data_IF_728554680102
#
_entry.id   IF_728554680102
#
_cell.length_a   1.000
_cell.length_b   1.000
_cell.length_c   1.000
_cell.angle_alpha   90.00
_cell.angle_beta   90.00
_cell.angle_gamma   90.00
#
_symmetry.space_group_name_H-M   'P 1'
#
loop_
_entity.id
_entity.type
_entity.pdbx_description
1 polymer ?
#
# COMPACT_ATOMS: atom_id res chain seq x y z
N UNK A 1 -24.20 16.56 -47.96
CA UNK A 1 -23.18 16.58 -47.33
C UNK A 1 -23.23 17.14 -45.78
N UNK A 2 -23.80 18.48 -45.76
CA UNK A 2 -24.07 19.02 -44.35
C UNK A 2 -24.82 18.01 -43.01
N UNK A 3 -25.92 17.03 -43.32
CA UNK A 3 -26.43 16.03 -42.90
C UNK A 3 -25.77 14.83 -42.83
N UNK A 4 -25.00 14.66 -43.47
CA UNK A 4 -23.67 13.26 -43.25
C UNK A 4 -23.18 13.94 -42.29
N UNK A 5 -22.58 15.03 -41.84
CA UNK A 5 -21.46 15.44 -40.68
C UNK A 5 -22.17 15.44 -39.86
N UNK A 6 -23.36 15.80 -39.20
CA UNK A 6 -24.39 16.20 -38.05
C UNK A 6 -24.68 14.57 -37.51
N UNK A 7 -24.57 13.68 -38.74
CA UNK A 7 -24.76 12.31 -37.92
C UNK A 7 -23.17 11.39 -37.61
N UNK A 8 -22.32 11.43 -38.05
CA UNK A 8 -21.23 11.41 -37.71
C UNK A 8 -20.83 11.96 -36.69
N UNK A 9 -21.30 13.48 -35.99
CA UNK A 9 -20.74 13.88 -34.56
C UNK A 9 -21.65 13.61 -33.90
N UNK A 10 -22.76 13.01 -34.02
CA UNK A 10 -23.36 11.96 -32.90
C UNK A 10 -22.96 11.12 -32.46
N UNK A 11 -22.18 10.41 -33.58
CA UNK A 11 -21.49 9.07 -32.83
C UNK A 11 -20.32 9.01 -32.14
N UNK A 12 -19.93 9.94 -31.70
CA UNK A 12 -18.63 10.35 -31.12
C UNK A 12 -18.93 10.66 -29.20
N UNK A 13 -20.24 10.94 -29.35
CA UNK A 13 -20.95 11.59 -28.01
C UNK A 13 -20.99 10.37 -26.98
N UNK A 14 -20.79 8.98 -27.24
CA UNK A 14 -21.29 8.31 -26.40
C UNK A 14 -20.46 7.19 -26.05
N UNK A 15 -18.92 7.34 -25.80
CA UNK A 15 -18.32 6.53 -24.92
C UNK A 15 -18.32 6.61 -23.52
N UNK A 16 -19.52 5.94 -23.00
CA UNK A 16 -19.49 5.56 -21.60
C UNK A 16 -18.80 4.31 -21.49
N UNK A 17 -17.45 4.88 -20.61
CA UNK A 17 -17.08 3.78 -19.92
C UNK A 17 -17.83 3.26 -19.04
N UNK A 18 -17.73 2.02 -18.98
CA UNK A 18 -18.21 1.37 -17.52
C UNK A 18 -17.33 1.09 -16.60
N UNK A 19 -17.70 1.69 -15.77
CA UNK A 19 -16.76 2.24 -14.44
C UNK A 19 -17.42 0.79 -13.69
N UNK A 20 -16.73 -0.19 -13.23
CA UNK A 20 -17.10 -0.89 -12.67
C UNK A 20 -16.85 -0.73 -10.75
N UNK A 21 -17.63 -0.03 -10.32
CA UNK A 21 -17.47 -0.18 -8.26
C UNK A 21 -17.31 -1.50 -7.78
N UNK A 22 -16.32 -1.44 -7.03
CA UNK A 22 -16.29 -3.32 -6.47
C UNK A 22 -17.07 -2.57 -5.29
N UNK A 23 -18.58 -3.11 -4.99
CA UNK A 23 -19.65 -3.04 -4.22
C UNK A 23 -18.97 -3.50 -2.43
N UNK A 24 -17.81 -4.39 -2.86
CA UNK A 24 -17.38 -4.84 -1.85
C UNK A 24 -16.08 -3.99 -0.88
N UNK A 25 -15.67 -2.99 -1.28
CA UNK A 25 -14.84 -1.86 -0.80
C UNK A 25 -15.24 -1.01 -1.09
N UNK A 26 -14.48 0.30 -0.39
CA UNK A 26 -14.67 1.56 -0.09
C UNK A 26 -14.05 1.75 -1.63
N UNK A 27 -14.03 2.52 -2.57
CA UNK A 27 -13.61 3.60 -3.31
C UNK A 27 -12.39 4.78 -2.59
N UNK A 28 -11.63 5.57 -3.51
CA UNK A 28 -10.87 6.26 -3.41
C UNK A 28 -11.84 7.41 -2.91
N UNK A 29 -12.28 7.91 -3.57
CA UNK A 29 -13.08 9.27 -3.78
C UNK A 29 -14.21 9.16 -2.48
N UNK A 30 -14.82 7.72 -2.22
CA UNK A 30 -15.54 7.98 -0.82
C UNK A 30 -14.39 7.77 0.49
N UNK A 31 -13.71 7.73 0.41
CA UNK A 31 -12.52 7.34 1.42
C UNK A 31 -12.16 9.31 1.67
N UNK A 32 -11.59 9.93 0.41
CA UNK A 32 -10.79 10.74 0.90
C UNK A 32 -12.37 12.06 0.75
N UNK A 33 -13.37 12.10 0.73
CA UNK A 33 -14.30 13.01 0.85
C UNK A 33 -15.14 13.21 1.73
N UNK A 34 -14.43 12.84 3.31
CA UNK A 34 -15.65 13.02 4.40
C UNK A 34 -14.03 13.04 5.67
N UNK A 35 -14.35 13.79 6.67
CA UNK A 35 -13.58 13.60 7.84
C UNK A 35 -13.65 11.76 8.38
N UNK A 36 -14.71 11.43 8.47
CA UNK A 36 -15.25 9.76 8.77
C UNK A 36 -14.01 9.09 7.91
N UNK A 37 -14.11 9.34 6.64
CA UNK A 37 -13.67 8.59 5.59
C UNK A 37 -12.07 8.71 5.63
N UNK A 38 -11.48 9.97 5.96
CA UNK A 38 -10.19 10.03 6.49
C UNK A 38 -9.71 9.78 7.78
N UNK A 39 -10.42 9.76 8.51
CA UNK A 39 -10.18 9.12 9.81
C UNK A 39 -9.99 7.78 9.89
N UNK A 40 -11.05 7.11 9.29
CA UNK A 40 -10.74 5.33 9.08
C UNK A 40 -9.56 5.26 7.95
N UNK A 41 -9.04 6.29 6.92
CA UNK A 41 -7.88 5.80 6.35
C UNK A 41 -6.46 5.94 7.15
N UNK A 42 -6.78 6.93 8.34
CA UNK A 42 -5.81 7.19 9.26
C UNK A 42 -5.42 6.31 10.46
N UNK A 43 -6.50 5.42 11.12
CA UNK A 43 -6.41 4.41 11.53
C UNK A 43 -5.89 3.10 10.75
N UNK A 44 -6.45 2.88 9.29
CA UNK A 44 -6.13 1.80 8.61
C UNK A 44 -4.47 1.61 8.53
N UNK A 45 -3.91 3.34 7.84
CA UNK A 45 -3.00 3.13 8.15
C UNK A 45 -1.68 2.62 9.51
N UNK A 46 -2.61 3.33 10.81
CA UNK A 46 -1.79 2.85 11.69
C UNK A 46 -1.68 1.50 12.23
N UNK A 47 -2.52 0.72 11.82
CA UNK A 47 -2.74 -0.46 12.30
C UNK A 47 -2.07 -1.45 11.04
N UNK A 48 -1.55 -1.06 9.57
CA UNK A 48 -0.57 -1.58 8.79
C UNK A 48 0.43 -1.10 9.46
N UNK A 49 1.08 -0.17 9.98
CA UNK A 49 2.51 0.39 10.17
C UNK A 49 2.71 -0.28 11.22
N UNK A 50 2.05 -0.60 13.07
CA UNK A 50 1.83 -1.52 13.65
C UNK A 50 1.90 -2.80 14.20
N UNK A 51 1.01 -3.34 13.56
CA UNK A 51 0.01 -4.82 13.46
C UNK A 51 0.17 -5.67 12.33
N UNK A 52 0.08 -6.87 12.60
CA UNK A 52 0.16 -8.16 11.55
C UNK A 52 1.81 -8.12 11.20
N UNK A 53 2.59 -8.93 12.27
CA UNK A 53 3.86 -9.54 12.11
C UNK A 53 4.56 -9.48 11.04
N UNK A 54 4.90 -9.55 10.17
CA UNK A 54 5.67 -9.74 8.98
C UNK A 54 5.26 -8.88 7.68
N UNK A 55 3.88 -8.37 8.07
CA UNK A 55 2.90 -7.28 7.18
C UNK A 55 3.09 -6.40 7.74
N UNK A 56 3.61 -5.62 9.23
CA UNK A 56 3.79 -4.35 9.75
C UNK A 56 5.11 -4.00 9.55
N UNK A 57 4.93 -2.48 8.90
CA UNK A 57 6.10 -2.18 9.16
C UNK A 57 6.98 -2.11 9.94
N UNK A 58 6.84 -1.82 11.36
CA UNK A 58 7.48 -1.70 12.31
C UNK A 58 7.62 -3.04 13.04
N UNK A 59 7.38 -4.26 12.72
CA UNK A 59 7.25 -5.57 13.27
C UNK A 59 9.01 -5.93 11.86
N UNK A 60 9.03 -5.74 10.96
CA UNK A 60 10.16 -6.39 9.84
C UNK A 60 11.04 -4.71 9.97
N UNK A 61 10.74 -3.92 10.44
CA UNK A 61 11.87 -2.75 10.62
C UNK A 61 12.80 -3.04 11.83
N UNK A 62 12.01 -3.49 12.86
CA UNK A 62 12.90 -4.10 13.84
C UNK A 62 13.66 -5.75 13.67
N UNK A 63 13.17 -6.70 13.20
CA UNK A 63 13.47 -7.88 12.41
C UNK A 63 14.52 -7.77 11.94
N UNK A 64 14.52 -6.71 10.66
CA UNK A 64 15.66 -6.77 10.06
C UNK A 64 16.54 -5.88 10.39
N UNK A 65 16.40 -4.75 10.61
CA UNK A 65 17.54 -4.00 11.61
C UNK A 65 18.24 -4.79 13.09
N UNK A 66 17.39 -5.41 13.75
CA UNK A 66 17.90 -6.42 14.99
C UNK A 66 18.58 -7.63 14.12
N UNK A 67 18.21 -8.30 13.36
CA UNK A 67 19.05 -9.26 12.35
C UNK A 67 20.52 -8.88 11.98
N UNK A 68 20.18 -7.68 11.02
CA UNK A 68 21.43 -7.28 10.37
C UNK A 68 22.71 -6.59 11.25
N UNK A 69 22.21 -6.36 12.44
CA UNK A 69 22.79 -5.70 13.53
C UNK A 69 23.31 -6.03 14.32
N UNK A 70 22.97 -7.45 14.38
CA UNK A 70 23.02 -8.99 15.67
C UNK A 70 22.65 -8.38 16.92
N UNK A 71 22.08 -7.41 16.70
CA UNK A 71 20.93 -7.23 18.34
C UNK A 71 19.73 -8.47 18.64
N UNK A 72 19.45 -8.87 17.51
CA UNK A 72 18.99 -10.10 17.69
C UNK A 72 19.59 -11.73 17.35
N UNK A 73 19.29 -12.26 17.70
CA UNK A 73 19.67 -14.07 17.69
C UNK A 73 18.90 -14.91 17.09
N UNK A 74 19.04 -15.70 16.32
CA UNK A 74 18.03 -16.75 15.35
C UNK A 74 18.45 -17.71 16.53
N UNK A 75 17.54 -18.06 17.58
CA UNK A 75 17.73 -19.64 18.07
C UNK A 75 17.47 -21.00 17.58
N UNK A 76 16.38 -20.95 16.82
CA UNK A 76 16.05 -22.11 15.73
C UNK A 76 15.36 -21.33 14.74
N UNK A 77 15.96 -21.76 13.08
CA UNK A 77 14.67 -21.44 12.12
C UNK A 77 14.04 -21.55 11.89
N UNK A 78 13.01 -21.01 12.36
CA UNK A 78 11.32 -21.36 11.73
C UNK A 78 11.34 -20.54 10.79
N UNK A 79 12.23 -19.48 10.17
CA UNK A 79 11.79 -18.91 8.88
C UNK A 79 13.12 -18.53 8.39
N UNK A 80 13.47 -19.06 7.16
CA UNK A 80 15.15 -19.06 6.60
C UNK A 80 15.07 -17.71 5.65
N UNK A 81 13.94 -16.69 5.26
CA UNK A 81 14.25 -15.38 4.95
C UNK A 81 14.93 -14.45 6.15
N UNK A 82 14.29 -14.76 7.38
CA UNK A 82 14.89 -13.84 8.96
C UNK A 82 16.50 -14.58 9.04
N UNK A 83 17.18 -15.50 8.99
CA UNK A 83 17.99 -16.24 8.75
C UNK A 83 18.72 -15.87 7.99
N UNK A 84 18.75 -15.95 7.06
CA UNK A 84 19.13 -15.51 5.48
C UNK A 84 19.60 -13.60 5.77
N UNK A 85 18.60 -12.83 6.48
CA UNK A 85 19.12 -11.68 6.94
C UNK A 85 19.95 -11.72 8.20
N UNK A 86 20.34 -12.59 9.20
CA UNK A 86 21.28 -12.52 9.99
C UNK A 86 22.55 -12.97 9.76
N UNK A 87 22.15 -13.64 8.13
CA UNK A 87 23.93 -14.62 7.84
C UNK A 87 24.47 -13.19 6.78
N UNK A 88 23.51 -12.21 6.09
CA UNK A 88 24.06 -11.10 5.27
C UNK A 88 24.51 -12.06 4.28
N UNK A 89 25.21 -10.72 3.82
CA UNK A 89 25.90 -10.88 2.21
C UNK A 89 25.27 -11.88 0.78
N UNK A 90 25.64 -12.59 0.41
CA UNK A 90 25.04 -13.22 -0.54
C UNK A 90 23.64 -14.17 -0.20
N UNK A 91 23.49 -14.56 1.14
CA UNK A 91 22.25 -14.92 1.54
C UNK A 91 21.15 -14.03 1.76
N UNK A 92 21.17 -12.93 1.15
CA UNK A 92 19.98 -11.76 1.14
C UNK A 92 19.81 -11.18 -0.45
N UNK A 93 18.85 -12.03 -0.81
CA UNK A 93 18.88 -11.62 -2.59
C UNK A 93 17.20 -10.64 -2.26
N UNK A 94 17.24 -10.43 -3.73
CA UNK A 94 16.15 -9.48 -4.06
C UNK A 94 14.85 -10.21 -3.74
N UNK A 95 14.34 -11.73 -3.57
CA UNK A 95 13.73 -12.48 -3.66
C UNK A 95 13.15 -12.30 -2.09
N UNK A 96 14.26 -12.06 -0.99
CA UNK A 96 14.45 -12.00 0.45
C UNK A 96 12.53 -11.47 0.82
N UNK A 97 12.28 -12.45 1.62
CA UNK A 97 10.45 -11.86 1.91
C UNK A 97 10.80 -10.71 2.89
N UNK A 98 11.34 -10.59 4.38
CA UNK A 98 11.65 -9.46 4.96
C UNK A 98 12.05 -7.73 4.27
N UNK A 99 13.31 -8.38 3.27
CA UNK A 99 13.44 -7.08 2.51
C UNK A 99 12.35 -6.73 1.91
N UNK A 100 11.75 -7.23 1.08
CA UNK A 100 10.67 -6.67 -0.06
C UNK A 100 9.50 -6.34 1.44
N UNK A 101 9.18 -7.27 2.23
CA UNK A 101 8.25 -6.63 2.94
C UNK A 101 8.53 -5.28 3.62
N UNK A 102 9.53 -4.85 4.19
CA UNK A 102 9.99 -3.31 4.66
C UNK A 102 9.27 -2.26 3.41
N UNK A 103 10.23 -2.56 2.46
CA UNK A 103 10.10 -1.72 1.26
C UNK A 103 8.72 -1.67 1.13
N UNK A 104 8.02 -3.06 0.89
CA UNK A 104 6.50 -2.84 0.12
C UNK A 104 5.66 -1.93 1.05
N UNK A 105 5.88 -2.54 2.28
CA UNK A 105 4.50 -2.00 3.37
C UNK A 105 5.00 -0.54 3.75
N UNK A 106 6.85 -0.44 3.51
CA UNK A 106 6.76 1.47 3.88
C UNK A 106 6.00 1.89 2.93
N UNK A 107 6.36 1.56 1.38
CA UNK A 107 5.78 2.43 0.22
C UNK A 107 4.08 2.50 0.59
N UNK A 108 3.62 0.96 0.68
CA UNK A 108 2.42 1.75 0.94
C UNK A 108 1.67 2.68 1.84
N UNK A 109 1.97 2.24 2.70
CA UNK A 109 1.65 3.36 4.46
C UNK A 109 2.26 5.25 3.79
N UNK A 110 3.49 4.88 3.26
CA UNK A 110 3.72 6.40 2.59
C UNK A 110 2.39 6.64 1.91
N UNK A 111 2.24 6.32 0.67
CA UNK A 111 1.56 6.58 -0.91
C UNK A 111 -0.23 6.47 0.06
N UNK A 112 -0.51 6.24 0.74
CA UNK A 112 -1.80 6.20 1.83
C UNK A 112 -1.68 7.51 2.67
N UNK A 113 -0.71 7.63 3.21
CA UNK A 113 -0.72 9.25 3.69
C UNK A 113 -0.07 10.34 2.95
N UNK A 114 0.30 10.26 1.98
CA UNK A 114 0.12 11.41 0.77
C UNK A 114 -1.20 11.74 0.57
N UNK A 115 -1.76 10.37 0.22
CA UNK A 115 -3.46 10.71 -0.33
C UNK A 115 -3.81 11.64 0.64
N UNK A 116 -3.56 11.24 2.60
CA UNK A 116 -4.61 11.81 3.40
C UNK A 116 -4.05 13.50 3.47
N UNK A 117 -2.48 13.39 3.58
CA UNK A 117 -2.44 14.91 3.58
C UNK A 117 -3.11 15.58 2.20
N UNK A 118 -3.23 15.48 1.16
CA UNK A 118 -3.53 16.02 0.05
C UNK A 118 -5.35 16.16 -0.10
N UNK A 119 -5.41 15.75 0.88
CA UNK A 119 -7.18 16.01 1.34
C UNK A 119 -7.70 16.55 2.46
N UNK A 120 -6.94 16.58 3.04
CA UNK A 120 -6.80 17.25 4.12
C UNK A 120 -7.98 18.45 4.83
N UNK A 121 -8.09 18.92 4.06
CA UNK A 121 -8.69 20.20 3.90
C UNK A 121 -10.46 19.68 4.19
N UNK A 122 -10.66 18.51 3.83
CA UNK A 122 -12.18 17.68 3.66
C UNK A 122 -12.62 16.86 4.88
N UNK A 123 -11.65 16.97 5.82
CA UNK A 123 -11.77 17.07 7.33
C UNK A 123 -11.81 18.59 8.20
N UNK A 124 -13.32 19.10 8.38
CA UNK A 124 -13.73 19.87 8.96
C UNK A 124 -13.15 19.74 10.38
#
# INVERSE_FOLDING_TARGET
MKKLFFLAALLTLGACNKEYTNPSTANQTQVVSSSDGLLTLCNGLQYRYTTGGLLSVLYNATALGGLSTRELNVLNVGNIEEYNVSLGAGNVNNSNGVVRNVWTQSQLVRANADLVLANVSNAP
#
